data_IF_365207131279
#
_entry.id   IF_365207131279
#
_cell.length_a   1.000
_cell.length_b   1.000
_cell.length_c   1.000
_cell.angle_alpha   90.00
_cell.angle_beta   90.00
_cell.angle_gamma   90.00
#
_symmetry.space_group_name_H-M   'P 1'
#
loop_
_entity.id
_entity.type
_entity.pdbx_description
1 polymer ?
#
# COMPACT_ATOMS: atom_id res chain seq x y z
N UNK A 1 18.18 5.95 -5.01
CA UNK A 1 18.48 4.70 -4.32
C UNK A 1 16.63 4.30 -4.90
N UNK A 2 16.61 3.35 -5.46
CA UNK A 2 15.44 2.24 -6.39
C UNK A 2 15.04 1.66 -4.69
N UNK A 3 13.47 2.32 -4.16
CA UNK A 3 13.16 1.57 -3.01
C UNK A 3 12.12 0.82 -3.66
N UNK A 4 12.40 -0.76 -3.09
CA UNK A 4 11.46 -1.91 -3.65
C UNK A 4 10.27 -1.63 -3.40
N UNK A 5 9.58 -1.94 -5.04
CA UNK A 5 7.71 -2.08 -4.69
C UNK A 5 7.33 -2.87 -3.57
N UNK A 6 7.64 -4.03 -2.85
CA UNK A 6 7.75 -4.91 -1.81
C UNK A 6 8.39 -5.18 -1.05
N UNK A 7 7.49 -5.37 0.34
CA UNK A 7 8.27 -5.51 0.98
C UNK A 7 7.77 -6.92 2.33
N UNK A 8 8.51 -7.92 2.55
CA UNK A 8 7.72 -8.52 4.05
C UNK A 8 7.44 -7.85 5.52
N UNK A 9 6.61 -8.01 5.62
CA UNK A 9 6.07 -7.19 7.11
C UNK A 9 5.35 -8.52 7.96
N UNK A 10 5.88 -8.76 9.72
CA UNK A 10 5.33 -9.72 10.27
C UNK A 10 4.23 -11.17 8.88
N UNK A 11 5.32 -11.89 8.46
CA UNK A 11 4.94 -12.62 7.45
C UNK A 11 3.95 -12.46 6.09
N UNK A 12 3.44 -11.08 6.12
CA UNK A 12 2.85 -10.66 5.00
C UNK A 12 3.67 -10.00 3.89
N UNK A 13 3.22 -10.86 2.65
CA UNK A 13 4.30 -9.72 1.85
C UNK A 13 3.31 -8.41 1.21
N UNK A 14 3.79 -7.68 0.95
CA UNK A 14 2.89 -6.24 1.32
C UNK A 14 3.85 -5.75 -0.42
N UNK A 15 2.65 -5.36 -1.46
CA UNK A 15 3.20 -4.78 -2.45
C UNK A 15 2.75 -3.20 -2.47
N UNK A 16 3.44 -2.59 -2.95
CA UNK A 16 3.08 -1.20 -3.38
C UNK A 16 2.40 -1.13 -4.92
N UNK A 17 1.05 -0.59 -5.09
CA UNK A 17 0.35 -0.58 -6.33
C UNK A 17 0.28 0.77 -6.55
N UNK A 18 0.81 1.86 -7.30
CA UNK A 18 0.74 2.90 -7.85
C UNK A 18 -0.45 2.91 -9.43
N UNK A 19 -1.03 4.29 -9.47
CA UNK A 19 -1.79 3.72 -10.71
C UNK A 19 -1.28 5.86 -10.89
N UNK A 20 -1.36 5.99 -12.07
CA UNK A 20 -0.78 7.43 -12.60
C UNK A 20 -2.26 7.86 -13.56
N UNK A 21 -2.14 8.90 -13.19
CA UNK A 21 -2.92 10.18 -13.99
C UNK A 21 -2.91 11.27 -13.88
N UNK A 22 -1.72 11.12 -15.30
CA UNK A 22 -1.42 12.14 -16.15
C UNK A 22 -2.03 12.93 -15.98
N UNK A 23 -1.00 14.77 -16.27
CA UNK A 23 -1.90 16.07 -16.56
C UNK A 23 -2.79 16.46 -15.26
N UNK A 24 -2.75 15.97 -13.70
CA UNK A 24 -2.38 16.87 -12.44
C UNK A 24 -1.36 16.96 -11.99
N UNK A 25 -1.48 18.40 -10.94
CA UNK A 25 -0.50 18.14 -9.89
C UNK A 25 -0.07 17.31 -8.82
N UNK A 26 -1.22 16.19 -8.73
CA UNK A 26 -0.46 15.02 -7.79
C UNK A 26 -1.27 13.93 -8.44
N UNK A 27 -0.27 13.14 -9.54
CA UNK A 27 -0.48 12.28 -10.52
C UNK A 27 -0.75 11.10 -9.59
N UNK A 28 -0.22 10.66 -9.02
CA UNK A 28 0.52 9.32 -8.32
C UNK A 28 -1.03 8.70 -7.32
N UNK A 29 -2.03 7.82 -7.26
CA UNK A 29 -2.78 7.06 -6.76
C UNK A 29 -1.93 6.52 -6.20
N UNK A 30 -2.12 6.18 -4.87
CA UNK A 30 -1.42 5.15 -3.92
C UNK A 30 -2.09 4.14 -3.08
N UNK A 31 -1.30 2.69 -3.47
CA UNK A 31 -2.09 2.02 -2.42
C UNK A 31 -1.44 0.60 -2.47
N UNK A 32 -1.62 -0.33 -2.03
CA UNK A 32 -1.59 -1.76 -1.72
C UNK A 32 -2.00 -3.15 -2.33
N UNK A 33 -1.48 -4.52 -2.56
CA UNK A 33 -2.06 -5.29 -1.66
C UNK A 33 -1.01 -6.27 -1.27
N UNK A 34 -1.66 -7.01 -0.20
CA UNK A 34 -1.51 -7.77 0.76
C UNK A 34 -1.14 -9.30 0.41
N UNK A 35 -0.53 -10.08 0.77
CA UNK A 35 -0.19 -11.60 0.40
C UNK A 35 -0.61 -11.77 2.03
N UNK A 36 -1.48 -12.55 2.48
CA UNK A 36 -1.54 -13.33 4.03
C UNK A 36 -0.33 -14.64 3.75
N UNK A 37 -0.03 -14.67 4.57
CA UNK A 37 0.92 -16.10 4.75
C UNK A 37 0.09 -17.24 4.62
N UNK A 38 -1.00 -17.46 4.54
CA UNK A 38 -1.89 -18.91 4.38
C UNK A 38 -1.92 -18.58 2.49
N UNK A 39 -1.54 -17.43 1.54
CA UNK A 39 -1.49 -17.53 0.69
C UNK A 39 -2.84 -16.66 -0.15
N UNK A 40 -3.49 -16.15 1.06
CA UNK A 40 -4.82 -15.44 0.50
C UNK A 40 -4.53 -13.19 0.36
N UNK A 41 -4.86 -13.57 -1.20
CA UNK A 41 -4.34 -11.84 -1.18
C UNK A 41 -5.52 -10.94 -1.47
N UNK A 42 -5.05 -9.90 -1.01
CA UNK A 42 -5.91 -8.63 -0.85
C UNK A 42 -6.76 -8.12 -2.32
N UNK A 43 -7.22 -7.40 -2.80
CA UNK A 43 -7.77 -6.77 -3.51
C UNK A 43 -6.59 -5.25 -3.82
N UNK A 44 -6.27 -4.07 -4.68
CA UNK A 44 -6.20 -3.22 -4.05
C UNK A 44 -6.75 -2.17 -3.29
N UNK A 45 -5.77 -2.34 -1.92
CA UNK A 45 -6.19 -1.17 -1.10
C UNK A 45 -6.22 0.00 -1.04
N UNK A 46 -6.92 1.06 -1.29
CA UNK A 46 -6.02 2.27 -1.69
C UNK A 46 -5.47 2.96 -0.38
N UNK A 47 -4.93 3.93 -0.80
CA UNK A 47 -4.43 4.91 0.61
C UNK A 47 -5.57 5.47 1.05
N UNK A 48 -5.54 6.43 2.28
CA UNK A 48 -6.46 7.10 2.88
C UNK A 48 -7.23 8.33 1.58
N UNK A 49 -7.90 8.83 1.83
CA UNK A 49 -8.89 9.63 0.59
C UNK A 49 -7.87 11.42 0.82
N UNK A 50 -7.35 11.42 2.27
CA UNK A 50 -6.77 12.23 2.67
C UNK A 50 -5.39 12.50 1.85
N UNK A 51 -5.37 11.08 1.85
CA UNK A 51 -3.48 10.81 1.16
C UNK A 51 -3.62 10.45 0.00
N UNK A 52 -4.70 10.22 -0.71
CA UNK A 52 -4.76 9.02 -2.16
C UNK A 52 -3.85 9.55 -2.86
N UNK A 53 -3.69 10.73 -3.11
CA UNK A 53 -2.69 10.94 -4.90
C UNK A 53 -1.53 12.05 -3.99
N UNK A 54 -0.50 11.70 -4.89
CA UNK A 54 0.83 12.41 -4.13
C UNK A 54 1.59 12.46 -6.01
N UNK A 55 2.36 13.72 -5.72
CA UNK A 55 3.15 14.53 -6.63
C UNK A 55 4.14 13.57 -7.35
N UNK A 56 5.06 12.66 -6.25
CA UNK A 56 6.15 12.07 -6.60
C UNK A 56 6.00 10.28 -6.36
N UNK A 57 6.61 10.20 -7.45
CA UNK A 57 6.20 8.09 -7.18
C UNK A 57 6.96 7.68 -5.88
N UNK A 58 7.56 7.89 -6.02
CA UNK A 58 8.76 7.55 -4.40
C UNK A 58 7.85 7.83 -3.28
N UNK A 59 7.35 9.45 -3.38
CA UNK A 59 6.41 9.44 -2.20
C UNK A 59 5.40 8.52 -1.90
N UNK A 60 4.53 8.32 -3.50
CA UNK A 60 2.95 7.89 -3.36
C UNK A 60 3.20 5.55 -3.11
N UNK A 61 5.13 5.52 -3.35
CA UNK A 61 5.27 4.50 -3.53
C UNK A 61 5.69 3.90 -1.68
N UNK A 62 6.55 5.12 -1.14
CA UNK A 62 6.34 4.76 0.66
C UNK A 62 5.57 5.01 1.08
N UNK A 63 4.59 5.98 1.39
CA UNK A 63 2.85 5.92 1.52
C UNK A 63 2.00 4.47 1.60
N UNK A 64 2.28 4.18 0.12
CA UNK A 64 1.89 2.75 0.39
C UNK A 64 2.26 1.58 0.53
N UNK A 65 3.39 1.36 1.45
CA UNK A 65 4.11 0.24 2.24
C UNK A 65 3.78 0.91 3.24
N UNK A 66 4.08 1.73 3.63
CA UNK A 66 3.47 2.45 5.68
C UNK A 66 2.00 2.30 5.31
N UNK A 67 0.99 2.08 4.78
CA UNK A 67 -0.26 1.87 4.48
C UNK A 67 -0.36 0.61 5.29
N UNK A 68 0.34 -0.70 3.85
CA UNK A 68 0.12 -1.82 4.03
C UNK A 68 0.79 -2.21 5.59
N UNK A 69 1.59 -1.53 5.55
CA UNK A 69 2.08 -2.30 7.24
C UNK A 69 1.14 -2.03 8.39
N UNK A 70 0.58 -0.69 8.45
CA UNK A 70 -0.58 0.13 9.57
C UNK A 70 -2.12 -1.15 9.26
N UNK A 71 -1.62 -1.37 8.49
CA UNK A 71 -3.12 -2.31 7.73
C UNK A 71 -3.17 -3.69 8.53
N UNK A 72 -1.40 -4.53 8.16
CA UNK A 72 -1.44 -5.55 8.97
C UNK A 72 -1.30 -5.41 10.30
N UNK A 73 -0.75 -4.47 10.84
CA UNK A 73 -0.96 -4.69 12.60
C UNK A 73 -2.44 -3.79 13.10
N UNK A 74 -3.03 -3.89 12.44
CA UNK A 74 -4.82 -3.48 12.99
C UNK A 74 -5.27 -4.85 12.29
N UNK A 75 -4.78 -5.72 11.05
CA UNK A 75 -5.34 -7.17 11.34
C UNK A 75 -5.00 -8.19 12.26
N UNK A 76 -4.21 -7.70 12.81
CA UNK A 76 -3.46 -8.93 13.46
C UNK A 76 -3.28 -8.23 15.26
N UNK A 77 -3.60 -7.18 15.47
CA UNK A 77 -3.78 -6.59 16.57
C UNK A 77 -4.74 -6.48 16.96
N UNK A 78 -6.02 -5.83 16.12
CA UNK A 78 -6.93 -5.65 16.35
C UNK A 78 -8.19 -6.54 15.64
N UNK A 79 -8.06 -7.15 15.07
CA UNK A 79 -8.82 -8.08 14.21
C UNK A 79 -9.24 -8.06 13.04
N UNK A 80 -9.20 -6.51 12.51
CA UNK A 80 -9.68 -6.09 11.49
C UNK A 80 -9.79 -7.22 10.43
N UNK A 81 -10.74 -7.05 9.18
CA UNK A 81 -9.77 -7.92 7.87
C UNK A 81 -9.59 -7.19 6.87
N UNK A 82 -8.57 -7.47 6.05
CA UNK A 82 -7.84 -6.92 5.45
C UNK A 82 -9.12 -7.26 4.02
N UNK A 83 -8.93 -6.22 3.53
CA UNK A 83 -10.21 -6.19 2.26
C UNK A 83 -10.17 -6.63 0.97
#
# INVERSE_FOLDING_TARGET
MNASNRCTYRDHVITAHLIEHPGIPTPWAGGVHITAPDGHRTRRIPLPADAAFLAEEDSARRASIAHGRWLVDRSLDQGMRLG
#
